data_IF_603944805290
#
_entry.id   IF_603944805290
#
_cell.length_a   1.000
_cell.length_b   1.000
_cell.length_c   1.000
_cell.angle_alpha   90.00
_cell.angle_beta   90.00
_cell.angle_gamma   90.00
#
_symmetry.space_group_name_H-M   'P 1'
#
loop_
_entity.id
_entity.type
_entity.pdbx_description
1 polymer ?
#
# COMPACT_ATOMS: atom_id res chain seq x y z
N UNK A 1 1.20 17.69 57.55
CA UNK A 1 0.17 16.41 57.23
C UNK A 1 0.25 17.39 55.93
N UNK A 2 -0.27 18.66 55.60
CA UNK A 2 -0.99 19.39 54.38
C UNK A 2 0.05 19.28 52.97
N UNK A 3 1.37 19.67 53.55
CA UNK A 3 2.33 20.19 52.41
C UNK A 3 2.67 18.45 51.64
N UNK A 4 2.42 17.29 52.59
CA UNK A 4 3.19 16.45 51.49
C UNK A 4 1.87 15.97 50.51
N UNK A 5 0.67 16.05 50.85
CA UNK A 5 0.09 15.93 49.76
C UNK A 5 -0.12 16.92 48.44
N UNK A 6 0.16 18.19 48.86
CA UNK A 6 0.41 19.03 47.79
C UNK A 6 1.38 18.50 46.31
N UNK A 7 2.63 18.52 47.33
CA UNK A 7 3.74 17.42 46.36
C UNK A 7 3.67 16.26 45.64
N UNK A 8 2.84 15.34 45.98
CA UNK A 8 2.65 13.94 45.68
C UNK A 8 1.56 14.69 44.33
N UNK A 9 0.70 15.26 44.72
CA UNK A 9 -0.50 15.58 43.54
C UNK A 9 0.03 16.47 42.70
N UNK A 10 1.33 17.53 42.53
CA UNK A 10 2.11 18.08 41.26
C UNK A 10 2.66 17.29 40.82
N UNK A 11 3.36 15.74 41.73
CA UNK A 11 4.10 15.29 40.30
C UNK A 11 3.41 13.83 40.10
N UNK A 12 1.99 13.89 40.85
CA UNK A 12 1.30 12.75 39.55
C UNK A 12 0.53 13.88 38.21
N UNK A 13 0.52 14.88 38.92
CA UNK A 13 0.09 15.59 37.25
C UNK A 13 1.17 15.92 36.33
N UNK A 14 2.57 15.99 36.72
CA UNK A 14 3.75 16.34 36.00
C UNK A 14 3.98 14.51 35.27
N UNK A 15 3.35 13.76 36.23
CA UNK A 15 3.72 12.54 35.52
C UNK A 15 2.11 12.41 34.58
N UNK A 16 1.72 12.55 34.84
CA UNK A 16 0.28 12.72 33.79
C UNK A 16 0.50 14.33 32.58
N UNK A 17 1.27 15.15 32.74
CA UNK A 17 1.45 15.72 31.45
C UNK A 17 2.97 15.62 31.03
N UNK A 18 3.65 14.96 31.20
CA UNK A 18 5.01 14.24 30.90
C UNK A 18 4.69 12.70 29.98
N UNK A 19 3.81 12.04 29.54
CA UNK A 19 2.84 11.53 28.65
C UNK A 19 1.59 12.53 27.87
N UNK A 20 1.42 13.61 27.93
CA UNK A 20 1.94 14.32 26.17
C UNK A 20 2.48 13.76 25.42
N UNK A 21 2.83 12.75 24.84
CA UNK A 21 3.39 12.61 23.24
C UNK A 21 3.33 13.46 22.51
N UNK A 22 3.90 14.35 22.42
CA UNK A 22 3.79 15.73 21.05
C UNK A 22 3.17 14.27 19.65
N UNK A 23 1.90 14.89 19.82
CA UNK A 23 1.06 13.92 18.81
C UNK A 23 1.74 14.27 17.87
N UNK A 24 2.96 13.67 17.14
CA UNK A 24 3.64 14.35 16.04
C UNK A 24 3.02 13.79 15.07
N UNK A 25 2.56 15.15 14.76
CA UNK A 25 1.71 15.03 13.48
C UNK A 25 1.84 14.65 11.60
N UNK A 26 1.36 13.58 11.92
CA UNK A 26 1.87 12.51 10.94
C UNK A 26 1.39 13.31 9.34
N UNK A 27 1.92 13.55 8.83
CA UNK A 27 2.21 13.70 7.15
C UNK A 27 2.18 12.33 6.17
N UNK A 28 1.96 13.01 4.99
CA UNK A 28 2.36 12.10 3.63
C UNK A 28 3.57 13.33 2.77
N UNK A 29 4.37 12.37 3.10
CA UNK A 29 5.71 13.42 2.59
C UNK A 29 5.94 12.49 1.06
N UNK A 30 5.51 13.77 -0.04
CA UNK A 30 5.68 13.07 -1.46
C UNK A 30 6.86 13.67 -2.22
N UNK A 31 7.84 12.57 -2.27
CA UNK A 31 9.01 12.54 -2.07
C UNK A 31 9.86 11.99 -4.05
N UNK A 32 10.62 12.66 -4.56
CA UNK A 32 11.32 12.18 -5.45
C UNK A 32 13.14 12.48 -5.39
N UNK A 33 13.80 12.11 -5.86
CA UNK A 33 15.29 12.31 -5.63
C UNK A 33 15.31 13.57 -6.48
N UNK A 34 16.32 14.62 -5.76
CA UNK A 34 17.06 16.05 -6.01
C UNK A 34 16.83 16.03 -7.30
N UNK A 35 17.50 15.78 -8.25
CA UNK A 35 18.27 15.62 -9.82
C UNK A 35 17.26 14.67 -10.83
N UNK A 36 15.39 14.25 -10.17
CA UNK A 36 15.06 13.56 -10.98
C UNK A 36 14.51 14.27 -12.07
N UNK A 37 14.43 14.19 -13.14
CA UNK A 37 13.53 14.21 -14.52
C UNK A 37 11.95 15.31 -13.95
N UNK A 38 12.25 16.48 -14.67
CA UNK A 38 11.34 17.00 -14.86
C UNK A 38 9.29 16.25 -15.10
N UNK A 39 9.36 15.36 -15.56
CA UNK A 39 8.51 14.68 -15.80
C UNK A 39 7.88 13.80 -14.31
N UNK A 40 8.49 13.54 -13.60
CA UNK A 40 8.84 13.01 -12.16
C UNK A 40 8.31 13.79 -11.24
N UNK A 41 9.06 15.12 -11.51
CA UNK A 41 8.88 16.18 -10.78
C UNK A 41 7.06 16.75 -11.00
N UNK A 42 6.55 16.58 -12.01
CA UNK A 42 5.23 17.17 -11.96
C UNK A 42 4.00 16.02 -11.50
N UNK A 43 4.44 14.46 -11.64
CA UNK A 43 3.86 13.68 -10.93
C UNK A 43 3.52 13.93 -9.73
N UNK A 44 4.75 14.17 -9.15
CA UNK A 44 4.70 14.36 -7.35
C UNK A 44 4.03 15.26 -7.38
N UNK A 45 4.07 16.50 -7.97
CA UNK A 45 2.90 17.26 -8.28
C UNK A 45 1.66 17.06 -8.30
N UNK A 46 1.19 16.31 -8.61
CA UNK A 46 0.08 15.80 -9.44
C UNK A 46 -0.42 15.00 -8.03
N UNK A 47 0.44 14.40 -7.38
CA UNK A 47 0.54 13.55 -6.14
C UNK A 47 -0.08 13.97 -5.07
N UNK A 48 0.42 14.96 -4.79
CA UNK A 48 0.58 16.17 -3.71
C UNK A 48 -1.06 16.28 -4.08
N UNK A 49 -1.21 17.15 -5.09
CA UNK A 49 -2.96 17.77 -5.47
C UNK A 49 -3.73 16.73 -5.43
N UNK A 50 -3.41 15.43 -5.07
CA UNK A 50 -4.81 14.88 -5.49
C UNK A 50 -5.36 14.38 -4.57
N UNK A 51 -6.51 13.44 -4.54
CA UNK A 51 -7.76 12.88 -3.79
C UNK A 51 -7.54 11.45 -4.37
N UNK A 52 -6.43 11.02 -4.46
CA UNK A 52 -6.06 9.57 -4.76
C UNK A 52 -7.13 8.77 -3.30
N UNK A 53 -7.62 7.45 -3.65
CA UNK A 53 -8.29 7.00 -2.54
C UNK A 53 -7.69 6.65 -1.71
N UNK A 54 -6.98 6.35 -1.46
CA UNK A 54 -5.56 5.89 -0.21
C UNK A 54 -5.64 6.74 0.45
N UNK A 55 -5.35 8.60 0.02
CA UNK A 55 -5.19 9.58 1.08
C UNK A 55 -6.87 10.16 1.76
N UNK A 56 -7.74 9.72 1.09
CA UNK A 56 -8.85 10.09 1.62
C UNK A 56 -9.41 8.83 2.41
N UNK A 57 -9.11 7.74 1.91
CA UNK A 57 -8.53 6.43 3.73
C UNK A 57 -8.24 7.03 4.36
N UNK A 58 -7.04 7.29 4.57
CA UNK A 58 -5.87 8.40 5.40
C UNK A 58 -6.29 9.08 6.56
N UNK A 59 -7.36 10.09 5.61
CA UNK A 59 -8.19 11.26 6.32
C UNK A 59 -8.81 10.30 7.35
N UNK A 60 -9.59 9.24 6.58
CA UNK A 60 -10.79 8.84 7.62
C UNK A 60 -10.05 7.63 8.71
N UNK A 61 -9.17 7.34 8.74
CA UNK A 61 -8.56 6.58 9.67
C UNK A 61 -7.51 7.49 10.53
N UNK A 62 -7.51 9.24 10.29
CA UNK A 62 -7.38 9.79 11.51
C UNK A 62 -5.50 9.62 11.49
N UNK A 63 -5.03 9.30 10.27
CA UNK A 63 -3.81 8.78 10.13
C UNK A 63 -2.95 10.01 9.58
N UNK A 64 -3.30 10.94 8.93
CA UNK A 64 -2.22 12.25 8.79
C UNK A 64 -3.18 13.48 8.61
N UNK A 65 -2.78 14.62 8.57
CA UNK A 65 -3.00 16.09 8.48
C UNK A 65 -3.22 16.59 7.40
N UNK A 66 -1.88 15.92 6.85
CA UNK A 66 -1.44 17.18 5.37
C UNK A 66 -0.30 16.77 4.42
N UNK A 67 -0.42 16.79 3.36
CA UNK A 67 0.72 16.27 2.61
C UNK A 67 1.27 17.57 1.79
N UNK A 68 2.74 17.16 1.53
CA UNK A 68 3.69 17.91 1.14
C UNK A 68 4.68 17.40 0.10
N UNK A 69 5.01 18.39 -0.57
CA UNK A 69 6.18 18.05 -1.33
C UNK A 69 7.58 17.71 -0.67
N UNK A 70 8.47 17.14 -0.69
CA UNK A 70 9.63 16.90 -0.03
C UNK A 70 10.71 16.09 -0.57
N UNK A 71 11.84 16.91 -0.83
CA UNK A 71 12.78 16.27 -1.37
C UNK A 71 13.90 15.91 -0.66
N UNK A 72 13.70 16.07 0.28
CA UNK A 72 14.77 15.36 1.28
C UNK A 72 14.60 13.97 1.97
N UNK A 73 13.86 12.91 0.90
CA UNK A 73 13.67 11.83 1.45
C UNK A 73 15.19 10.79 0.86
N UNK A 74 15.70 10.56 1.88
CA UNK A 74 16.96 9.51 1.34
C UNK A 74 16.77 8.10 1.58
N UNK A 75 17.52 7.37 1.00
CA UNK A 75 17.63 6.16 0.88
C UNK A 75 18.07 5.03 2.31
N UNK A 76 19.47 6.09 2.55
CA UNK A 76 20.03 5.58 3.92
C UNK A 76 20.54 6.72 4.42
N UNK A 77 19.46 7.25 5.27
CA UNK A 77 19.73 8.86 6.28
C UNK A 77 20.61 8.24 7.08
N UNK A 78 21.24 9.15 7.33
CA UNK A 78 23.17 9.08 7.92
C UNK A 78 22.25 10.22 8.93
N UNK A 79 21.74 10.96 9.10
CA UNK A 79 21.26 11.73 10.09
C UNK A 79 20.22 11.11 10.97
N UNK A 80 20.13 11.09 12.03
CA UNK A 80 18.70 10.49 12.77
C UNK A 80 17.96 11.51 13.07
N UNK A 81 17.59 12.63 12.63
CA UNK A 81 16.50 13.79 12.90
C UNK A 81 15.75 13.20 11.12
N UNK A 82 16.94 13.41 10.04
CA UNK A 82 16.04 12.68 9.12
C UNK A 82 15.50 11.53 8.87
N UNK A 83 15.97 10.33 9.42
CA UNK A 83 15.69 9.07 9.55
C UNK A 83 14.76 9.57 10.47
N UNK A 84 14.30 9.64 11.45
CA UNK A 84 12.98 10.17 12.60
C UNK A 84 11.67 10.56 11.54
N UNK A 85 12.88 11.71 10.85
CA UNK A 85 11.33 12.17 9.87
C UNK A 85 10.88 11.43 9.10
N UNK A 86 11.80 10.69 8.23
CA UNK A 86 10.79 9.83 7.23
C UNK A 86 10.26 8.57 8.19
N UNK A 87 10.60 7.79 9.50
CA UNK A 87 9.80 7.05 9.88
C UNK A 87 8.36 7.67 10.32
N UNK A 88 8.39 8.53 11.11
CA UNK A 88 7.22 9.32 11.46
C UNK A 88 6.42 10.23 10.84
N UNK A 89 6.66 9.70 9.58
CA UNK A 89 5.75 10.58 8.63
C UNK A 89 5.25 8.87 7.50
N UNK A 90 4.08 9.25 6.74
CA UNK A 90 3.74 8.24 5.60
C UNK A 90 4.68 9.14 4.51
N UNK A 91 4.81 8.13 3.50
CA UNK A 91 5.89 8.16 2.50
C UNK A 91 5.21 7.97 1.43
N UNK A 92 5.32 8.86 0.16
CA UNK A 92 5.47 8.22 -1.19
C UNK A 92 6.40 8.65 -2.12
N UNK A 93 7.08 7.82 -2.28
CA UNK A 93 8.26 7.31 -3.38
C UNK A 93 7.98 7.59 -4.37
N UNK A 94 8.54 8.15 -5.94
CA UNK A 94 8.16 8.10 -6.71
C UNK A 94 9.80 8.38 -7.83
N UNK A 95 9.62 7.40 -8.96
CA UNK A 95 10.94 7.30 -9.32
C UNK A 95 11.53 5.50 -10.04
N UNK A 96 12.30 6.33 -10.86
CA UNK A 96 13.08 4.78 -11.00
C UNK A 96 14.19 4.55 -10.43
N UNK A 97 13.73 3.01 -9.75
CA UNK A 97 14.86 2.72 -8.51
C UNK A 97 16.57 2.62 -8.93
N UNK A 98 17.49 3.62 -8.71
CA UNK A 98 18.75 3.97 -8.87
C UNK A 98 19.78 3.88 -7.77
N UNK A 99 20.49 2.92 -7.82
CA UNK A 99 21.40 2.78 -6.79
C UNK A 99 21.47 3.90 -5.58
N UNK A 100 21.68 3.38 -4.29
CA UNK A 100 21.96 4.23 -3.22
C UNK A 100 20.66 5.40 -3.33
N UNK A 101 19.80 5.66 -4.15
CA UNK A 101 18.67 6.17 -3.98
C UNK A 101 17.30 5.62 -3.14
N UNK A 102 16.56 6.71 -2.87
CA UNK A 102 15.14 6.20 -1.95
C UNK A 102 14.61 5.29 -2.74
N UNK A 103 13.89 5.13 -3.85
CA UNK A 103 13.13 4.51 -4.28
C UNK A 103 13.75 3.02 -4.75
N UNK A 104 15.16 2.58 -4.75
CA UNK A 104 15.78 1.26 -5.16
C UNK A 104 16.28 0.99 -3.49
N UNK A 105 16.13 2.43 -2.29
CA UNK A 105 17.11 1.66 -1.02
C UNK A 105 15.01 0.86 -0.56
N UNK A 106 14.01 1.42 -0.71
CA UNK A 106 13.01 1.11 -0.32
C UNK A 106 12.02 -0.05 -0.96
N UNK A 107 13.43 -1.24 -1.78
CA UNK A 107 12.68 -1.71 -2.81
C UNK A 107 11.92 -3.00 -1.79
N UNK A 108 10.82 -3.47 -2.10
CA UNK A 108 10.09 -4.38 -1.17
C UNK A 108 10.62 -5.77 -2.21
N UNK A 109 10.15 -6.78 -1.96
CA UNK A 109 10.63 -8.36 -1.63
C UNK A 109 9.41 -8.54 -3.13
N UNK A 110 8.16 -8.21 -3.22
CA UNK A 110 7.62 -9.08 -4.11
C UNK A 110 7.80 -8.81 -6.01
N UNK A 111 9.00 -7.92 -5.70
CA UNK A 111 9.33 -7.40 -7.68
C UNK A 111 10.88 -6.86 -7.48
N UNK A 112 11.18 -7.44 -8.74
CA UNK A 112 12.83 -6.84 -9.02
C UNK A 112 12.40 -6.05 -9.95
N UNK A 113 13.30 -4.86 -10.22
CA UNK A 113 13.46 -4.08 -11.69
C UNK A 113 15.29 -3.98 -11.76
N UNK A 114 15.15 -4.38 -13.00
CA UNK A 114 16.20 -4.19 -13.83
C UNK A 114 16.44 -3.00 -14.83
N UNK A 115 17.13 -1.66 -14.37
CA UNK A 115 17.00 -0.51 -15.45
C UNK A 115 17.67 -0.21 -16.25
N UNK A 116 18.72 -1.06 -16.61
CA UNK A 116 19.64 -1.04 -18.07
C UNK A 116 18.79 -2.26 -18.74
N UNK A 117 18.07 -3.17 -18.38
CA UNK A 117 17.64 -4.43 -18.98
C UNK A 117 16.02 -3.48 -19.51
N UNK A 118 15.83 -2.79 -18.82
CA UNK A 118 14.17 -2.09 -18.60
C UNK A 118 13.25 -3.39 -18.44
N UNK A 119 13.58 -4.22 -17.33
CA UNK A 119 13.08 -5.56 -16.82
C UNK A 119 12.70 -5.36 -15.95
N UNK A 120 11.03 -6.09 -15.54
CA UNK A 120 10.38 -5.95 -14.43
C UNK A 120 10.56 -7.34 -14.36
N UNK A 121 10.18 -8.21 -12.80
CA UNK A 121 10.18 -9.50 -12.92
C UNK A 121 9.13 -9.38 -11.54
N UNK A 122 7.83 -9.94 -11.72
CA UNK A 122 7.08 -9.94 -9.75
C UNK A 122 6.22 -10.87 -10.03
N UNK A 123 6.80 -11.74 -8.61
CA UNK A 123 6.33 -13.15 -8.48
C UNK A 123 4.46 -12.93 -8.36
N UNK A 124 4.11 -14.25 -9.32
CA UNK A 124 2.33 -13.93 -9.72
C UNK A 124 2.09 -13.34 -10.37
N UNK A 125 2.80 -12.36 -11.17
CA UNK A 125 2.76 -11.93 -12.78
C UNK A 125 3.11 -11.93 -13.70
N UNK A 126 4.70 -12.28 -13.59
CA UNK A 126 5.80 -12.39 -14.37
C UNK A 126 6.90 -11.47 -15.23
N UNK A 127 7.34 -11.80 -15.65
CA UNK A 127 8.74 -11.33 -16.53
C UNK A 127 8.67 -10.69 -17.64
N UNK A 128 8.43 -9.26 -17.61
CA UNK A 128 8.59 -8.50 -18.74
C UNK A 128 9.88 -7.43 -18.94
N UNK A 129 9.89 -6.44 -20.80
CA UNK A 129 10.50 -6.20 -21.11
C UNK A 129 9.92 -4.69 -21.54
N UNK A 130 10.13 -3.48 -21.46
CA UNK A 130 9.83 -2.04 -21.68
C UNK A 130 9.13 -1.25 -21.21
N UNK A 131 8.78 -0.56 -21.27
CA UNK A 131 8.24 0.75 -20.76
C UNK A 131 6.94 0.05 -19.30
N UNK A 132 7.69 -0.35 -18.52
CA UNK A 132 6.85 -0.92 -17.64
C UNK A 132 6.68 -0.23 -15.55
N UNK A 133 5.25 0.22 -15.35
CA UNK A 133 4.96 0.72 -14.00
C UNK A 133 4.65 -0.33 -13.29
N UNK A 134 4.86 0.26 -11.85
CA UNK A 134 4.68 -0.62 -10.74
C UNK A 134 4.17 0.23 -9.35
N UNK A 135 3.22 -0.15 -8.73
CA UNK A 135 2.28 0.92 -7.55
C UNK A 135 2.92 -0.58 -6.70
N UNK A 136 3.43 -0.02 -5.43
CA UNK A 136 3.11 -1.10 -3.96
C UNK A 136 3.15 -0.23 -2.94
N UNK A 137 2.26 -0.38 -1.88
CA UNK A 137 1.85 0.16 -1.03
C UNK A 137 2.02 -0.87 0.44
N UNK A 138 2.98 -0.38 1.38
CA UNK A 138 3.43 -1.36 2.67
C UNK A 138 3.73 -0.37 3.48
N UNK A 139 4.11 -1.45 4.83
CA UNK A 139 4.39 -0.45 5.93
C UNK A 139 6.09 0.19 5.68
N UNK A 140 6.19 1.53 6.65
CA UNK A 140 7.17 2.40 6.57
C UNK A 140 8.84 1.77 6.74
N UNK A 141 9.24 1.51 5.87
CA UNK A 141 10.55 0.35 6.50
C UNK A 141 11.67 1.48 7.66
N UNK A 142 11.56 2.88 7.75
CA UNK A 142 12.08 3.20 8.39
C UNK A 142 11.80 3.33 9.64
N UNK A 143 10.57 3.29 10.23
CA UNK A 143 10.04 2.70 11.09
C UNK A 143 10.48 1.51 11.59
N UNK A 144 10.38 0.17 11.42
CA UNK A 144 10.07 -1.09 11.76
C UNK A 144 11.75 -1.27 11.02
N UNK A 145 12.91 -0.51 11.18
CA UNK A 145 13.92 -0.72 11.24
C UNK A 145 14.59 -0.86 12.99
N UNK A 146 15.75 -1.49 13.17
CA UNK A 146 16.72 -1.66 14.34
C UNK A 146 17.19 -0.18 14.73
N UNK A 147 16.53 0.81 14.12
CA UNK A 147 16.59 2.21 14.90
C UNK A 147 15.83 2.85 15.71
N UNK A 148 14.93 2.31 15.78
CA UNK A 148 13.67 2.32 16.48
C UNK A 148 13.55 1.52 17.68
N UNK A 149 13.34 1.45 19.10
CA UNK A 149 13.36 0.52 19.87
C UNK A 149 12.00 0.28 20.07
N UNK A 150 10.98 0.81 20.00
CA UNK A 150 9.47 0.66 20.30
C UNK A 150 8.79 2.64 19.63
N UNK A 151 7.79 1.72 18.66
CA UNK A 151 6.88 2.42 17.62
C UNK A 151 5.35 3.01 18.24
N UNK A 152 4.96 4.11 18.26
CA UNK A 152 4.00 4.01 19.11
C UNK A 152 2.75 4.15 17.93
N UNK A 153 2.80 4.04 16.78
CA UNK A 153 1.85 3.86 15.31
C UNK A 153 2.35 3.64 14.19
N UNK A 154 1.64 2.90 13.56
CA UNK A 154 2.39 2.71 12.18
C UNK A 154 1.96 3.90 10.80
N UNK A 155 3.19 3.71 9.93
CA UNK A 155 3.39 4.68 8.77
C UNK A 155 3.69 3.67 8.10
N UNK A 156 3.07 4.01 6.21
CA UNK A 156 2.77 3.35 5.11
C UNK A 156 4.23 4.18 4.27
N UNK A 157 4.54 3.03 3.29
CA UNK A 157 5.18 3.82 2.06
C UNK A 157 4.27 3.20 0.90
N UNK A 158 3.69 4.06 0.33
CA UNK A 158 3.42 3.93 -1.83
C UNK A 158 4.87 4.09 -2.35
N UNK A 159 4.86 2.99 -3.32
CA UNK A 159 6.08 3.39 -4.09
C UNK A 159 5.62 3.42 -4.97
N UNK A 160 5.65 4.26 -6.32
CA UNK A 160 5.14 4.22 -7.60
C UNK A 160 6.97 4.41 -8.78
N UNK A 161 7.15 3.90 -8.91
CA UNK A 161 7.95 3.19 -9.71
C UNK A 161 8.07 2.21 -10.94
N UNK A 162 9.09 2.26 -11.81
CA UNK A 162 9.09 1.44 -12.95
C UNK A 162 10.44 1.11 -13.38
N UNK A 163 10.30 0.52 -14.63
CA UNK A 163 11.67 0.29 -15.68
C UNK A 163 12.52 1.79 -16.58
N UNK A 164 11.48 2.73 -16.61
CA UNK A 164 11.62 4.06 -17.06
C UNK A 164 10.68 4.77 -16.92
N UNK A 165 11.03 6.08 -16.99
CA UNK A 165 10.05 7.53 -16.41
C UNK A 165 8.71 7.47 -17.01
N UNK A 166 8.58 6.53 -18.07
CA UNK A 166 7.51 6.55 -18.80
C UNK A 166 6.59 5.32 -17.85
N UNK A 167 7.33 4.18 -17.71
CA UNK A 167 6.61 3.19 -16.56
C UNK A 167 6.02 4.24 -15.48
N UNK A 168 6.81 5.06 -14.83
CA UNK A 168 6.52 5.81 -13.23
C UNK A 168 5.67 6.16 -13.68
N UNK A 169 5.35 6.86 -14.73
CA UNK A 169 4.26 7.75 -15.56
C UNK A 169 2.57 6.75 -15.36
N UNK A 170 2.36 5.41 -15.94
CA UNK A 170 2.07 4.80 -16.05
C UNK A 170 1.58 4.37 -14.48
N UNK A 171 2.47 3.99 -13.67
CA UNK A 171 1.94 3.70 -12.48
C UNK A 171 1.22 4.46 -11.50
N UNK A 172 1.94 5.95 -11.91
CA UNK A 172 1.48 6.95 -11.24
C UNK A 172 -0.54 7.17 -11.69
N UNK A 173 -0.36 7.22 -12.74
CA UNK A 173 -1.94 7.37 -13.43
C UNK A 173 -2.66 6.12 -12.70
N UNK A 174 -2.30 5.12 -12.45
CA UNK A 174 -3.21 3.80 -12.25
C UNK A 174 -3.14 4.42 -10.82
N UNK A 175 -2.41 4.70 -9.92
CA UNK A 175 -2.58 4.80 -8.22
C UNK A 175 -3.62 6.02 -8.25
N UNK A 176 -3.22 7.36 -9.03
CA UNK A 176 -4.47 7.92 -8.82
C UNK A 176 -5.78 7.24 -9.14
N UNK A 177 -6.29 6.62 -9.97
CA UNK A 177 -6.94 5.74 -10.20
C UNK A 177 -7.70 5.01 -8.99
N UNK A 178 -6.81 4.88 -8.12
CA UNK A 178 -7.29 3.48 -6.85
C UNK A 178 -6.23 2.59 -6.57
N UNK A 179 -5.63 2.32 -7.34
CA UNK A 179 -4.38 1.33 -7.87
C UNK A 179 -3.43 1.10 -6.91
N UNK A 180 -3.47 0.15 -5.35
CA UNK A 180 -2.61 0.37 -4.29
C UNK A 180 -1.57 -0.78 -4.30
N UNK A 181 -1.58 -1.86 -5.00
CA UNK A 181 -0.55 -3.03 -5.37
C UNK A 181 -1.08 -3.55 -7.14
N UNK A 182 0.11 -3.17 -8.20
CA UNK A 182 0.01 -3.46 -9.13
C UNK A 182 0.80 -3.30 -10.21
N UNK A 183 1.11 -3.82 -11.29
CA UNK A 183 2.10 -3.77 -12.29
C UNK A 183 1.21 -3.19 -13.32
N UNK A 184 1.48 -2.25 -14.43
CA UNK A 184 1.30 -1.34 -15.47
C UNK A 184 2.24 -1.58 -16.68
N UNK A 185 1.99 -2.08 -17.98
CA UNK A 185 2.40 -2.24 -18.92
C UNK A 185 2.23 -1.46 -19.84
N UNK A 186 3.56 -0.90 -20.18
CA UNK A 186 3.39 0.34 -21.53
C UNK A 186 3.04 -0.72 -22.96
N UNK A 187 2.56 0.03 -23.81
CA UNK A 187 2.56 0.00 -25.47
C UNK A 187 4.23 -1.25 -25.52
N UNK A 188 3.70 -2.22 -26.19
CA UNK A 188 4.96 -2.74 -26.63
C UNK A 188 5.99 -3.50 -26.28
N UNK A 189 5.31 -3.41 -24.69
CA UNK A 189 5.86 -4.29 -23.96
C UNK A 189 5.77 -6.09 -24.09
N UNK A 190 7.14 -6.23 -23.98
CA UNK A 190 7.44 -8.01 -24.19
C UNK A 190 7.42 -8.91 -22.94
N UNK A 191 6.89 -10.13 -23.05
CA UNK A 191 7.14 -10.61 -22.00
C UNK A 191 7.93 -11.55 -22.46
N UNK A 192 9.26 -11.44 -21.47
CA UNK A 192 10.35 -11.96 -21.16
C UNK A 192 10.52 -13.96 -21.39
N UNK A 193 9.72 -14.54 -20.13
CA UNK A 193 9.45 -15.76 -19.69
C UNK A 193 8.15 -16.03 -19.46
N UNK A 194 7.75 -16.75 -19.17
CA UNK A 194 6.10 -17.67 -19.35
C UNK A 194 6.63 -18.33 -17.95
N UNK A 195 5.69 -18.54 -16.83
CA UNK A 195 5.47 -19.53 -16.08
C UNK A 195 3.86 -19.69 -15.40
N UNK A 196 3.99 -20.90 -15.32
CA UNK A 196 2.43 -21.68 -14.66
C UNK A 196 1.77 -20.31 -13.78
N UNK A 197 2.33 -19.65 -13.02
CA UNK A 197 2.10 -18.25 -12.38
C UNK A 197 2.03 -16.87 -12.73
N UNK A 198 2.46 -16.86 -14.06
CA UNK A 198 2.42 -15.53 -15.10
C UNK A 198 0.86 -15.39 -15.05
N UNK A 199 0.21 -13.63 -15.41
CA UNK A 199 -0.39 -13.16 -15.31
C UNK A 199 -0.18 -12.13 -15.69
N UNK A 200 -1.56 -11.79 -16.93
CA UNK A 200 -1.25 -10.53 -17.65
C UNK A 200 -1.55 -9.17 -16.45
N UNK A 201 -1.00 -8.28 -16.03
CA UNK A 201 -1.18 -7.17 -15.56
C UNK A 201 -2.51 -6.63 -16.06
N UNK A 202 -3.25 -5.83 -14.91
CA UNK A 202 -4.61 -5.37 -15.67
C UNK A 202 -4.89 -4.45 -15.04
N UNK A 203 -4.94 -2.72 -15.83
CA UNK A 203 -5.17 -1.97 -15.17
C UNK A 203 -6.98 -1.24 -14.73
N UNK A 204 -7.85 -2.75 -15.19
CA UNK A 204 -9.06 -2.53 -15.10
C UNK A 204 -9.52 -3.00 -13.88
N UNK A 205 -9.81 -1.26 -13.72
CA UNK A 205 -10.56 -1.65 -11.96
C UNK A 205 -11.62 -2.15 -12.03
N UNK A 206 -11.67 -2.49 -10.36
CA UNK A 206 -12.49 -3.58 -10.31
C UNK A 206 -14.41 -2.49 -10.23
N UNK A 207 -14.87 -3.74 -10.53
CA UNK A 207 -16.65 -3.11 -10.60
C UNK A 207 -17.29 -2.12 -9.92
N UNK A 208 -17.96 -1.47 -9.49
CA UNK A 208 -18.47 -0.53 -8.83
C UNK A 208 -18.69 -0.75 -7.53
N UNK A 209 -17.72 -0.41 -6.79
CA UNK A 209 -18.11 -1.23 -5.51
C UNK A 209 -18.38 0.13 -4.28
N UNK A 210 -18.70 -0.22 -3.08
CA UNK A 210 -18.94 0.76 -2.08
C UNK A 210 -17.98 1.56 -1.79
N UNK A 211 -17.80 2.90 -1.41
CA UNK A 211 -16.89 3.78 -1.14
C UNK A 211 -16.87 3.82 -0.09
N UNK A 212 -17.74 3.37 0.85
CA UNK A 212 -17.44 3.53 2.47
C UNK A 212 -18.74 2.11 2.78
N UNK A 213 -17.89 1.22 3.62
CA UNK A 213 -18.89 0.05 4.29
C UNK A 213 -18.74 0.31 5.83
N UNK A 214 -19.84 -0.60 6.46
CA UNK A 214 -20.61 -0.10 7.87
C UNK A 214 -20.21 -2.16 8.22
N UNK A 215 -19.83 -1.98 9.51
CA UNK A 215 -19.81 -3.38 10.23
C UNK A 215 -20.29 -3.17 11.68
N UNK A 216 -21.56 -3.03 12.15
CA UNK A 216 -21.55 -2.78 13.36
C UNK A 216 -21.79 -1.28 13.76
N UNK A 217 -20.89 -0.67 14.72
CA UNK A 217 -20.81 1.02 14.83
C UNK A 217 -19.29 1.24 14.31
N UNK A 218 -19.02 0.51 13.09
CA UNK A 218 -17.26 0.91 12.57
C UNK A 218 -17.45 1.31 11.09
N UNK A 219 -17.24 2.42 10.27
CA UNK A 219 -16.96 2.92 9.11
C UNK A 219 -16.07 2.43 8.25
N UNK A 220 -15.72 2.09 7.40
CA UNK A 220 -14.61 1.77 7.01
C UNK A 220 -14.64 2.89 5.34
N UNK A 221 -13.46 2.78 5.00
CA UNK A 221 -13.20 3.65 3.80
C UNK A 221 -12.26 3.19 2.89
N UNK A 222 -12.82 3.26 1.65
CA UNK A 222 -11.77 2.40 0.33
C UNK A 222 -10.88 3.12 0.19
N UNK A 223 -9.73 2.13 0.42
CA UNK A 223 -8.23 3.00 0.54
C UNK A 223 -7.95 2.94 -1.17
N UNK A 224 -8.38 1.25 -1.89
CA UNK A 224 -8.41 1.18 -3.10
C UNK A 224 -7.98 0.01 -3.47
N UNK A 225 -7.28 -0.11 -4.69
CA UNK A 225 -7.42 -1.81 -5.01
C UNK A 225 -6.34 -2.30 -5.03
N UNK A 226 -6.00 -3.92 -5.40
CA UNK A 226 -4.91 -4.37 -5.63
C UNK A 226 -5.23 -5.61 -6.88
N UNK A 227 -3.58 -5.76 -7.73
CA UNK A 227 -4.42 -6.90 -8.38
C UNK A 227 -3.74 -8.40 -8.25
N UNK A 228 -4.34 -8.78 -7.86
CA UNK A 228 -3.90 -10.41 -7.26
C UNK A 228 -2.74 -11.23 -7.82
N UNK A 229 -2.06 -11.82 -7.54
CA UNK A 229 -1.73 -13.09 -8.15
C UNK A 229 -1.98 -14.17 -8.51
N UNK A 230 -1.65 -14.38 -9.52
CA UNK A 230 -2.11 -15.58 -10.63
C UNK A 230 -2.08 -17.29 -9.64
N UNK A 231 -1.46 -17.23 -8.35
CA UNK A 231 -1.75 -17.91 -7.75
C UNK A 231 -3.38 -18.45 -7.05
N UNK A 232 -3.72 -16.93 -6.75
CA UNK A 232 -4.81 -16.60 -5.89
C UNK A 232 -6.05 -16.60 -7.50
N UNK A 233 -6.08 -16.38 -8.55
CA UNK A 233 -6.58 -16.63 -9.61
C UNK A 233 -7.14 -18.82 -9.55
N UNK A 234 -5.69 -18.99 -9.60
CA UNK A 234 -6.07 -20.73 -9.33
C UNK A 234 -6.76 -21.19 -8.91
N UNK A 235 -6.49 -20.51 -7.36
CA UNK A 235 -6.90 -21.64 -6.00
C UNK A 235 -8.75 -21.61 -6.39
N UNK A 236 -9.33 -20.32 -6.83
CA UNK A 236 -11.02 -21.09 -7.40
C UNK A 236 -11.42 -22.16 -8.37
N UNK A 237 -10.39 -22.88 -9.26
CA UNK A 237 -10.33 -24.10 -9.52
C UNK A 237 -10.80 -25.27 -8.47
N UNK A 238 -9.96 -25.04 -7.31
CA UNK A 238 -10.26 -25.80 -5.84
C UNK A 238 -11.03 -25.98 -5.35
N UNK A 239 -12.08 -24.83 -5.50
CA UNK A 239 -13.47 -24.42 -5.18
C UNK A 239 -14.34 -24.65 -6.56
N UNK A 240 -14.36 -25.71 -7.08
CA UNK A 240 -14.58 -26.74 -8.29
C UNK A 240 -15.83 -25.69 -9.24
N UNK A 241 -14.41 -24.06 -9.68
CA UNK A 241 -14.70 -23.65 -10.86
C UNK A 241 -13.65 -24.48 -12.16
N UNK A 242 -14.38 -24.71 -13.49
CA UNK A 242 -13.88 -25.37 -14.33
C UNK A 242 -12.52 -24.64 -14.98
N UNK A 243 -13.01 -23.12 -14.89
CA UNK A 243 -11.90 -21.84 -15.42
C UNK A 243 -11.62 -21.25 -14.13
N UNK A 244 -10.54 -20.25 -14.48
CA UNK A 244 -9.96 -19.48 -13.51
C UNK A 244 -10.81 -18.11 -13.84
N UNK A 245 -11.38 -17.06 -12.91
CA UNK A 245 -11.56 -15.97 -13.13
C UNK A 245 -10.55 -15.32 -14.39
N UNK A 246 -11.25 -14.36 -14.72
CA UNK A 246 -10.88 -13.35 -15.78
C UNK A 246 -10.25 -12.20 -15.16
N UNK A 247 -10.38 -11.66 -13.95
CA UNK A 247 -10.16 -10.68 -12.85
C UNK A 247 -10.34 -10.67 -11.11
N UNK A 248 -9.49 -10.68 -10.95
CA UNK A 248 -9.37 -10.99 -9.22
C UNK A 248 -8.70 -9.42 -8.84
N UNK A 249 -9.33 -8.81 -7.99
CA UNK A 249 -9.29 -7.66 -7.22
C UNK A 249 -9.24 -8.20 -5.72
N UNK A 250 -8.57 -7.34 -4.99
CA UNK A 250 -8.25 -7.30 -3.96
C UNK A 250 -8.71 -5.43 -3.56
N UNK A 251 -9.70 -5.90 -2.95
CA UNK A 251 -10.26 -4.23 -2.25
C UNK A 251 -10.03 -3.72 -0.89
N UNK A 252 -8.95 -2.92 -0.53
CA UNK A 252 -8.68 -2.55 1.08
C UNK A 252 -9.62 -1.64 1.28
N UNK A 253 -9.66 -1.37 2.82
CA UNK A 253 -10.86 -0.46 3.41
C UNK A 253 -10.10 -0.21 5.18
N UNK A 254 -10.40 0.75 5.24
CA UNK A 254 -9.69 1.41 6.70
C UNK A 254 -10.85 1.98 7.26
N UNK A 255 -10.85 1.19 8.69
CA UNK A 255 -11.70 1.82 9.51
C UNK A 255 -10.97 3.13 10.54
N UNK A 256 -11.27 3.90 11.49
CA UNK A 256 -11.07 5.26 12.10
C UNK A 256 -9.85 4.53 12.95
N UNK A 257 -8.79 4.90 13.08
CA UNK A 257 -7.36 4.59 14.25
C UNK A 257 -6.80 2.84 13.44
N UNK A 258 -6.93 2.52 12.39
CA UNK A 258 -6.84 1.14 11.96
C UNK A 258 -5.08 1.29 12.09
N UNK A 259 -4.24 2.46 12.17
CA UNK A 259 -3.05 2.26 12.02
C UNK A 259 -2.23 3.37 13.45
N UNK A 260 -3.18 3.32 14.54
CA UNK A 260 -2.70 3.77 15.63
C UNK A 260 -2.08 3.19 16.39
N UNK A 261 -1.97 1.71 16.09
CA UNK A 261 -1.21 0.69 16.71
C UNK A 261 0.21 0.29 15.56
N UNK A 262 1.35 -0.60 16.91
CA UNK A 262 2.22 -1.70 16.16
C UNK A 262 1.40 -2.86 16.49
N UNK A 263 0.70 -3.67 16.30
CA UNK A 263 0.55 -4.71 16.35
C UNK A 263 -0.06 -5.77 14.65
N UNK A 264 0.02 -7.50 15.05
CA UNK A 264 -0.09 -7.67 14.18
C UNK A 264 -1.76 -7.73 13.24
N UNK A 265 -2.36 -6.90 13.75
CA UNK A 265 -3.75 -6.22 13.71
C UNK A 265 -3.47 -5.61 12.40
N UNK A 266 -3.00 -4.27 12.98
CA UNK A 266 -2.70 -3.13 12.42
C UNK A 266 -2.05 -3.44 10.66
N UNK A 267 -1.10 -4.63 10.84
CA UNK A 267 -0.39 -5.62 9.96
C UNK A 267 -1.40 -6.52 8.72
N UNK A 268 -2.16 -6.69 9.31
CA UNK A 268 -3.10 -7.55 8.62
C UNK A 268 -4.51 -6.61 8.00
N UNK A 269 -4.46 -5.76 8.42
CA UNK A 269 -5.79 -4.75 8.19
C UNK A 269 -4.73 -3.52 7.21
N UNK A 270 -3.53 -3.84 6.92
CA UNK A 270 -3.23 -2.72 6.41
C UNK A 270 -3.01 -2.65 5.02
N UNK A 271 -2.50 -2.26 4.34
CA UNK A 271 -2.63 -2.11 2.56
C UNK A 271 -1.59 -2.63 2.02
N UNK A 272 -0.83 -3.93 2.39
CA UNK A 272 -0.36 -4.70 1.84
C UNK A 272 -0.81 -6.23 1.21
N UNK A 273 -0.60 -6.35 0.14
CA UNK A 273 -1.39 -7.28 -1.17
C UNK A 273 -1.41 -8.56 -0.49
N UNK A 274 -0.50 -8.71 1.06
CA UNK A 274 -0.79 -10.38 1.25
C UNK A 274 -1.55 -9.96 3.01
N UNK A 275 -2.09 -8.62 2.99
CA UNK A 275 -3.22 -8.54 3.92
C UNK A 275 -4.46 -8.44 3.88
N UNK A 276 -5.11 -9.53 4.63
CA UNK A 276 -6.04 -9.92 4.13
C UNK A 276 -7.23 -9.31 5.00
N UNK A 277 -7.34 -8.95 6.18
CA UNK A 277 -8.45 -8.03 6.69
C UNK A 277 -8.90 -6.98 6.25
N UNK A 278 -9.94 -6.26 6.67
CA UNK A 278 -10.87 -5.02 5.87
C UNK A 278 -10.59 -5.08 4.55
N UNK A 279 -10.84 -6.30 4.03
CA UNK A 279 -11.30 -6.59 2.34
C UNK A 279 -11.64 -7.17 1.80
N UNK A 280 -12.02 -6.64 0.78
CA UNK A 280 -13.02 -6.88 -0.21
C UNK A 280 -12.69 -7.99 -1.42
N UNK A 281 -12.63 -9.15 -1.51
CA UNK A 281 -12.61 -10.11 -2.88
C UNK A 281 -13.15 -10.16 -3.73
N UNK A 282 -13.12 -9.42 -4.94
CA UNK A 282 -13.89 -9.33 -6.07
C UNK A 282 -13.47 -10.38 -7.15
N UNK A 283 -13.89 -11.42 -7.89
CA UNK A 283 -13.42 -12.12 -9.28
C UNK A 283 -15.06 -12.45 -10.13
N UNK A 284 -13.70 -11.88 -11.60
CA UNK A 284 -14.88 -11.51 -12.68
C UNK A 284 -14.76 -13.13 -13.59
N UNK A 285 -15.95 -13.76 -13.49
CA UNK A 285 -15.54 -14.67 -14.60
C UNK A 285 -16.42 -14.78 -15.52
N UNK A 286 -15.54 -15.42 -16.80
CA UNK A 286 -16.23 -15.30 -17.74
C UNK A 286 -17.70 -15.89 -18.38
N UNK A 287 -18.27 -17.10 -17.44
CA UNK A 287 -19.19 -17.65 -17.20
C UNK A 287 -19.89 -17.77 -15.56
N UNK A 288 -21.16 -17.40 -15.50
CA UNK A 288 -21.93 -17.49 -14.61
C UNK A 288 -21.81 -18.95 -13.66
N UNK A 289 -21.77 -19.73 -14.40
CA UNK A 289 -21.81 -21.71 -14.05
C UNK A 289 -20.18 -21.30 -13.36
N UNK A 290 -19.33 -20.83 -14.20
CA UNK A 290 -18.21 -21.13 -12.58
C UNK A 290 -17.87 -19.95 -11.91
N UNK A 291 -18.76 -19.05 -11.79
CA UNK A 291 -18.84 -18.22 -10.24
C UNK A 291 -19.51 -19.02 -9.59
N UNK A 292 -20.86 -19.36 -10.06
CA UNK A 292 -21.62 -20.25 -9.25
C UNK A 292 -21.22 -21.29 -8.04
N UNK A 293 -20.59 -21.72 -8.99
CA UNK A 293 -19.37 -23.63 -8.30
C UNK A 293 -18.18 -23.01 -7.59
N UNK A 294 -17.93 -21.61 -8.22
CA UNK A 294 -16.80 -21.50 -6.89
C UNK A 294 -17.40 -20.96 -5.64
N UNK A 295 -18.51 -20.07 -5.84
CA UNK A 295 -18.81 -19.34 -4.56
C UNK A 295 -19.62 -20.61 -3.93
N UNK A 296 -20.21 -21.48 -4.38
CA UNK A 296 -20.55 -22.73 -3.46
C UNK A 296 -19.37 -23.31 -2.83
N UNK A 297 -18.67 -23.91 -3.70
CA UNK A 297 -16.82 -24.53 -3.34
C UNK A 297 -16.69 -23.57 -2.08
N UNK A 298 -16.56 -22.18 -2.17
CA UNK A 298 -16.05 -21.47 -1.36
C UNK A 298 -16.64 -21.29 0.22
N UNK A 299 -17.96 -21.20 0.15
CA UNK A 299 -18.99 -21.65 1.35
C UNK A 299 -18.88 -22.65 2.15
N UNK A 300 -18.76 -23.72 1.47
CA UNK A 300 -18.37 -25.43 1.82
C UNK A 300 -17.46 -25.43 2.51
N UNK A 301 -16.12 -24.94 1.69
CA UNK A 301 -14.89 -24.66 2.60
C UNK A 301 -14.76 -24.44 4.15
N UNK A 302 -16.03 -23.74 4.40
CA UNK A 302 -16.21 -23.39 5.83
C UNK A 302 -14.91 -22.13 5.92
N UNK A 303 -14.22 -21.81 5.46
CA UNK A 303 -13.18 -20.89 5.39
C UNK A 303 -13.83 -19.25 4.98
N UNK A 304 -14.80 -18.94 4.53
CA UNK A 304 -15.86 -17.87 4.29
C UNK A 304 -16.94 -18.23 5.17
N UNK A 305 -17.65 -17.34 6.17
CA UNK A 305 -18.50 -17.82 6.80
C UNK A 305 -19.29 -16.12 6.35
N UNK A 306 -20.47 -16.07 5.59
CA UNK A 306 -21.35 -14.86 5.15
C UNK A 306 -21.86 -14.51 6.37
N UNK A 307 -21.61 -13.13 6.83
CA UNK A 307 -22.14 -11.98 7.72
C UNK A 307 -21.27 -12.39 9.48
N UNK A 308 -20.00 -12.15 8.97
CA UNK A 308 -19.22 -11.59 10.40
C UNK A 308 -17.97 -11.24 10.13
N UNK A 309 -18.36 -10.20 8.99
CA UNK A 309 -17.27 -8.84 8.92
C UNK A 309 -18.03 -7.22 9.04
#
# INVERSE_FOLDING_TARGET
MKIIHCIFLLFLLSLLFAYSSVADTKHILVGADSNSPVLISNICDAVVSSKAPLFTALRHAGSFEGMKRYYGIQGEPADKGVWNHQALNHLVIIGVPEEGKAAARTQGFTYGIDVEKKEMNRIGVGHFRGDIGTVETLFNPYLYSNRFDDNPFSTLLVRISGTTEKGVALAAKAFLRGMINGVVLGEGVERVESTILDQNPTTKAPPKIPVTLSHGDESFQVAGWSQCPENEYRAYLDYGAERKPLHVWRVKYFSKGCLDDVSGTAWVNGPHIMAWGNAVTISEFSDSKDAVRAFKGLRESGRWEPGKA
#
